data_IF_559424741412
#
_entry.id   IF_559424741412
#
_cell.length_a   1.000
_cell.length_b   1.000
_cell.length_c   1.000
_cell.angle_alpha   90.00
_cell.angle_beta   90.00
_cell.angle_gamma   90.00
#
_symmetry.space_group_name_H-M   'P 1'
#
loop_
_entity.id
_entity.type
_entity.pdbx_description
1 polymer ?
#
# COMPACT_ATOMS: atom_id res chain seq x y z
N UNK A 1 -27.48 8.08 -6.84
CA UNK A 1 -26.06 7.98 -5.25
C UNK A 1 -24.74 8.08 -6.01
N UNK A 2 -24.21 8.69 -5.40
CA UNK A 2 -22.32 9.04 -6.22
C UNK A 2 -21.49 7.81 -5.78
N UNK A 3 -21.38 7.09 -6.40
CA UNK A 3 -20.02 6.14 -5.94
C UNK A 3 -18.85 7.04 -6.39
N UNK A 4 -18.00 7.24 -5.87
CA UNK A 4 -16.82 8.24 -6.37
C UNK A 4 -15.76 7.16 -6.19
N UNK A 5 -14.79 6.71 -6.71
CA UNK A 5 -13.39 6.12 -7.60
C UNK A 5 -12.60 7.12 -7.28
N UNK A 6 -11.36 7.29 -6.76
CA UNK A 6 -10.12 7.68 -6.74
C UNK A 6 -9.25 7.25 -6.78
N UNK A 7 -8.14 7.21 -7.72
CA UNK A 7 -7.13 6.51 -7.92
C UNK A 7 -5.57 7.19 -7.11
N UNK A 8 -5.00 7.01 -6.15
CA UNK A 8 -3.60 7.69 -5.81
C UNK A 8 -2.99 6.66 -6.17
N UNK A 9 -1.58 7.02 -7.18
CA UNK A 9 -0.59 6.58 -7.47
C UNK A 9 0.52 6.45 -6.49
N UNK A 10 1.01 5.52 -6.17
CA UNK A 10 2.11 5.15 -5.31
C UNK A 10 3.08 6.12 -5.25
N UNK A 11 3.70 6.63 -6.49
CA UNK A 11 4.97 7.26 -6.81
C UNK A 11 6.18 6.92 -6.26
N UNK A 12 6.32 5.10 -6.28
CA UNK A 12 7.47 4.93 -5.57
C UNK A 12 8.19 4.65 -6.84
N UNK A 13 9.98 5.26 -6.70
CA UNK A 13 10.86 4.77 -7.25
C UNK A 13 11.31 3.48 -7.68
N UNK A 14 11.10 2.70 -8.48
CA UNK A 14 11.43 1.32 -8.51
C UNK A 14 13.22 1.66 -9.36
N UNK A 15 14.14 2.20 -7.70
CA UNK A 15 15.61 2.16 -8.64
C UNK A 15 16.15 0.60 -8.81
N UNK A 16 15.95 0.36 -10.15
CA UNK A 16 17.02 -0.41 -10.64
C UNK A 16 18.40 -0.39 -10.38
N UNK A 17 19.48 -1.20 -9.31
CA UNK A 17 20.79 -0.37 -9.21
C UNK A 17 21.46 -1.19 -10.42
N UNK A 18 21.53 -0.64 -11.80
CA UNK A 18 21.43 -0.99 -13.18
C UNK A 18 23.48 -0.39 -13.25
N UNK A 19 24.03 -0.84 -11.83
CA UNK A 19 25.69 -0.83 -11.25
C UNK A 19 26.59 -1.50 -10.46
N UNK A 20 27.01 -2.65 -11.32
CA UNK A 20 27.83 -3.41 -10.69
C UNK A 20 29.04 -2.79 -11.14
N UNK A 21 29.95 -2.34 -9.54
CA UNK A 21 31.12 -1.78 -9.85
C UNK A 21 32.02 -2.71 -10.34
N UNK A 22 32.13 -2.66 -11.58
CA UNK A 22 33.47 -3.33 -12.19
C UNK A 22 34.87 -3.11 -11.54
N UNK A 23 35.79 -3.30 -10.58
CA UNK A 23 37.03 -3.07 -10.29
C UNK A 23 37.34 -3.14 -11.47
N UNK A 24 38.53 -2.34 -11.47
CA UNK A 24 39.57 -2.74 -12.47
C UNK A 24 40.08 -4.32 -12.50
N UNK A 25 40.33 -4.17 -11.00
CA UNK A 25 41.04 -5.73 -10.55
C UNK A 25 39.92 -6.79 -10.75
N UNK A 26 40.18 -7.85 -11.00
CA UNK A 26 39.69 -9.55 -10.86
C UNK A 26 39.50 -9.84 -9.73
N UNK A 27 38.73 -9.42 -9.15
CA UNK A 27 38.93 -10.78 -7.96
C UNK A 27 39.01 -9.97 -6.50
N UNK A 28 38.73 -8.62 -6.59
CA UNK A 28 38.40 -8.11 -5.30
C UNK A 28 36.91 -8.43 -4.65
N UNK A 29 36.94 -8.34 -3.28
CA UNK A 29 35.35 -8.59 -2.97
C UNK A 29 34.45 -7.95 -3.44
N UNK A 30 33.21 -8.11 -4.24
CA UNK A 30 32.42 -7.07 -4.52
C UNK A 30 31.66 -6.84 -3.50
N UNK A 31 31.71 -6.06 -2.61
CA UNK A 31 31.42 -5.61 -1.97
C UNK A 31 29.88 -5.17 -1.75
N UNK A 32 28.82 -6.17 -1.92
CA UNK A 32 27.94 -5.78 -1.25
C UNK A 32 26.98 -4.86 -1.75
N UNK A 33 26.22 -4.25 -2.66
CA UNK A 33 25.25 -3.86 -2.45
C UNK A 33 24.60 -3.34 -1.66
N UNK A 34 24.44 -1.29 -1.15
CA UNK A 34 24.00 -1.05 0.72
C UNK A 34 22.40 -1.74 0.37
N UNK A 35 21.93 -2.72 0.91
CA UNK A 35 20.81 -3.42 0.41
C UNK A 35 19.99 -2.85 1.60
N UNK A 36 20.63 -2.73 2.87
CA UNK A 36 20.25 -1.84 4.28
C UNK A 36 19.97 -0.91 3.72
N UNK A 37 20.46 0.17 2.83
CA UNK A 37 19.96 1.85 2.51
C UNK A 37 18.58 1.78 1.20
N UNK A 38 18.97 0.45 0.41
CA UNK A 38 17.61 0.66 -0.24
C UNK A 38 16.34 0.25 0.38
N UNK A 39 16.06 -0.64 1.41
CA UNK A 39 14.95 -0.91 2.12
C UNK A 39 14.90 -0.22 2.94
N UNK A 40 15.51 0.36 3.38
CA UNK A 40 15.60 1.93 4.03
C UNK A 40 14.97 2.77 3.73
N UNK A 41 15.16 3.00 2.20
CA UNK A 41 14.08 3.87 1.22
C UNK A 41 13.13 3.19 0.91
N UNK A 42 12.81 2.36 0.62
CA UNK A 42 11.49 1.65 0.20
C UNK A 42 10.60 1.73 1.29
N UNK A 43 11.12 1.51 2.75
CA UNK A 43 10.43 1.87 3.91
C UNK A 43 9.75 3.19 4.07
N UNK A 44 10.57 3.95 4.03
CA UNK A 44 10.18 5.76 3.54
C UNK A 44 9.03 5.30 2.81
N UNK A 45 8.99 5.21 1.70
CA UNK A 45 8.61 5.83 0.62
C UNK A 45 6.72 4.81 0.68
N UNK A 46 6.96 3.92 1.43
CA UNK A 46 5.89 3.38 1.78
C UNK A 46 5.15 4.34 2.64
N UNK A 47 6.04 4.90 3.83
CA UNK A 47 5.61 5.38 4.90
C UNK A 47 4.95 6.72 4.34
N UNK A 48 5.28 7.30 3.10
CA UNK A 48 5.43 8.99 2.96
C UNK A 48 3.55 8.26 1.96
N UNK A 49 3.49 6.91 1.01
CA UNK A 49 2.20 6.71 0.59
C UNK A 49 0.84 6.68 1.47
N UNK A 50 1.00 6.49 2.23
CA UNK A 50 0.05 5.78 3.35
C UNK A 50 -0.10 7.10 4.17
N UNK A 51 0.67 8.08 4.23
CA UNK A 51 0.29 9.25 4.67
C UNK A 51 -0.59 10.18 3.70
N UNK A 52 -0.11 9.82 3.03
CA UNK A 52 -0.94 10.80 1.72
C UNK A 52 -2.07 10.30 1.60
N UNK A 53 -2.60 8.86 2.13
CA UNK A 53 -4.02 8.42 2.12
C UNK A 53 -4.62 8.55 2.62
N UNK A 54 -4.20 9.09 4.13
CA UNK A 54 -4.90 9.62 5.22
C UNK A 54 -6.07 10.58 5.26
N UNK A 55 -5.73 11.64 4.84
CA UNK A 55 -6.29 12.56 4.47
C UNK A 55 -7.43 12.53 4.28
N UNK A 56 -7.67 11.45 2.79
CA UNK A 56 -9.12 10.62 2.13
C UNK A 56 -9.97 10.23 3.25
N UNK A 57 -9.36 9.67 4.07
CA UNK A 57 -10.23 8.91 4.95
C UNK A 57 -10.56 9.16 6.31
N UNK A 58 -10.68 10.34 6.80
CA UNK A 58 -10.43 11.22 7.64
C UNK A 58 -12.01 11.40 8.42
N UNK A 59 -13.27 11.25 6.97
CA UNK A 59 -14.68 11.10 7.16
C UNK A 59 -15.14 9.76 6.96
N UNK A 60 -14.34 8.76 6.65
CA UNK A 60 -14.64 6.96 6.62
C UNK A 60 -15.19 6.88 7.59
N UNK A 61 -16.60 6.16 7.98
CA UNK A 61 -17.27 5.78 9.23
C UNK A 61 -16.73 4.61 9.44
N UNK A 62 -16.74 3.87 8.29
CA UNK A 62 -16.18 2.29 8.35
C UNK A 62 -15.07 2.21 7.01
N UNK A 63 -14.02 1.74 7.46
CA UNK A 63 -12.83 1.50 6.77
C UNK A 63 -12.35 -0.16 5.78
N UNK A 64 -12.14 -0.62 5.05
CA UNK A 64 -11.76 -1.57 4.93
C UNK A 64 -10.27 -1.87 3.72
N UNK A 65 -9.42 -2.84 4.19
CA UNK A 65 -8.45 -2.93 2.80
C UNK A 65 -7.99 -3.86 2.16
N UNK A 66 -7.98 -3.48 0.88
CA UNK A 66 -7.57 -4.71 0.11
C UNK A 66 -6.56 -4.67 -0.72
N UNK A 67 -6.13 -5.68 -0.58
CA UNK A 67 -4.50 -5.56 -1.14
C UNK A 67 -4.46 -6.95 -1.61
N UNK A 68 -2.85 -6.87 -2.48
CA UNK A 68 -1.61 -8.17 -2.74
C UNK A 68 -1.07 -8.53 -1.59
N UNK A 69 -1.33 -9.89 -0.59
CA UNK A 69 0.00 -10.35 0.20
C UNK A 69 -0.42 -9.60 1.82
N UNK A 70 0.84 -8.88 2.53
CA UNK A 70 1.28 -8.13 2.88
C UNK A 70 0.73 -6.92 3.14
N UNK A 71 0.45 -6.13 2.17
CA UNK A 71 0.58 -4.73 1.75
C UNK A 71 -0.28 -4.15 2.86
N UNK A 72 -1.22 -4.23 2.67
CA UNK A 72 -2.44 -3.95 3.48
C UNK A 72 -2.37 -4.29 4.89
N UNK A 73 -1.65 -5.28 5.46
CA UNK A 73 -1.12 -5.68 6.67
C UNK A 73 -0.04 -4.59 7.22
N UNK A 74 0.71 -3.82 6.38
CA UNK A 74 1.68 -3.40 6.26
C UNK A 74 1.19 -2.05 6.89
N UNK A 75 -0.14 -1.61 5.92
CA UNK A 75 -0.89 0.00 6.30
C UNK A 75 -1.95 -0.24 7.15
N UNK A 76 -2.19 -1.66 8.02
CA UNK A 76 -3.11 -1.52 9.01
C UNK A 76 -2.15 -1.52 10.23
N UNK A 77 -0.55 -1.67 10.36
CA UNK A 77 -0.20 -1.28 11.16
C UNK A 77 0.55 0.10 11.37
N UNK A 78 0.86 0.90 10.46
CA UNK A 78 0.83 2.24 9.85
C UNK A 78 -0.37 2.90 10.16
N UNK A 79 -1.51 2.70 9.87
CA UNK A 79 -2.73 3.31 10.76
C UNK A 79 -2.86 3.04 12.37
N UNK A 80 -2.31 1.93 12.43
CA UNK A 80 -2.25 1.71 14.35
C UNK A 80 -1.52 2.70 15.12
N UNK A 81 -0.35 2.78 14.12
CA UNK A 81 1.06 3.72 15.09
C UNK A 81 0.49 5.00 15.11
N UNK A 82 0.23 5.60 13.81
CA UNK A 82 0.00 7.06 13.23
C UNK A 82 -1.25 7.66 13.37
N UNK A 83 -2.70 6.86 13.18
CA UNK A 83 -3.70 7.10 12.95
C UNK A 83 -4.63 6.14 13.54
N UNK A 84 -4.93 6.13 15.29
CA UNK A 84 -6.11 5.26 15.83
C UNK A 84 -7.33 5.46 15.45
N UNK A 85 -7.40 6.44 15.22
CA UNK A 85 -9.15 6.80 14.44
C UNK A 85 -9.41 6.29 13.37
N UNK A 86 -8.40 5.88 12.58
CA UNK A 86 -9.04 5.74 11.54
C UNK A 86 -8.58 4.01 11.56
N UNK A 87 -7.67 3.09 12.54
CA UNK A 87 -7.37 2.13 12.58
C UNK A 87 -8.86 1.32 13.34
N UNK A 88 -9.67 2.23 14.53
CA UNK A 88 -10.38 2.08 15.02
C UNK A 88 -12.15 1.59 14.19
N UNK A 89 -11.76 2.11 12.90
CA UNK A 89 -12.94 1.94 11.66
C UNK A 89 -12.39 1.15 10.91
N UNK A 90 -11.31 0.28 11.11
CA UNK A 90 -10.96 -0.80 10.07
C UNK A 90 -11.71 -1.84 10.23
N UNK A 91 -12.17 -2.26 9.35
CA UNK A 91 -13.32 -3.94 9.49
C UNK A 91 -12.53 -5.14 9.31
N UNK A 92 -11.41 -5.19 8.54
CA UNK A 92 -10.80 -5.90 8.52
C UNK A 92 -9.77 -5.60 7.07
N UNK A 93 -8.52 -6.03 7.02
CA UNK A 93 -7.68 -6.55 5.62
C UNK A 93 -7.73 -7.64 5.05
N UNK A 94 -8.49 -7.50 3.83
CA UNK A 94 -8.93 -8.67 2.95
C UNK A 94 -7.64 -9.25 1.71
N UNK A 95 -7.05 -10.15 1.49
CA UNK A 95 -6.27 -10.46 0.31
C UNK A 95 -7.09 -10.44 -0.99
N UNK A 96 -6.85 -9.60 -1.69
CA UNK A 96 -7.37 -9.13 -3.02
C UNK A 96 -6.15 -9.00 -3.96
N UNK A 97 -5.75 -10.00 -5.22
CA UNK A 97 -5.05 -9.74 -6.35
C UNK A 97 -5.79 -9.31 -7.07
N UNK A 98 -5.20 -8.13 -7.90
CA UNK A 98 -5.48 -8.23 -9.68
C UNK A 98 -6.70 -8.40 -10.29
N UNK A 99 -7.60 -7.28 -9.71
CA UNK A 99 -8.90 -6.75 -9.49
C UNK A 99 -9.25 -6.01 -10.37
N UNK A 100 -10.70 -6.07 -11.60
CA UNK A 100 -11.20 -5.34 -12.23
C UNK A 100 -11.92 -4.00 -11.48
N UNK A 101 -12.21 -3.22 -12.02
CA UNK A 101 -13.31 -1.79 -11.17
C UNK A 101 -14.55 -2.31 -11.35
N UNK A 102 -15.17 -2.88 -11.67
CA UNK A 102 -16.59 -3.82 -11.46
C UNK A 102 -16.11 -4.64 -10.52
N UNK A 103 -15.12 -5.72 -10.49
CA UNK A 103 -15.04 -6.66 -9.10
C UNK A 103 -14.37 -5.77 -8.04
N UNK A 104 -13.71 -4.66 -8.10
CA UNK A 104 -13.95 -3.83 -7.07
C UNK A 104 -15.26 -3.43 -6.36
N UNK A 105 -16.32 -2.71 -7.23
CA UNK A 105 -17.17 -1.93 -6.47
C UNK A 105 -17.85 -3.83 -6.26
N UNK A 106 -18.43 -4.80 -7.24
CA UNK A 106 -19.16 -5.53 -6.31
C UNK A 106 -18.63 -6.76 -5.28
N UNK A 107 -17.46 -6.30 -4.56
CA UNK A 107 -17.09 -6.63 -4.03
C UNK A 107 -16.78 -6.06 -2.73
N UNK A 108 -16.72 -4.46 -2.96
CA UNK A 108 -16.93 -3.42 -1.56
C UNK A 108 -18.38 -3.67 -1.28
N UNK A 109 -19.22 -3.52 -2.07
CA UNK A 109 -20.85 -3.55 -2.36
C UNK A 109 -21.09 -4.76 -1.23
N UNK A 110 -20.76 -6.32 -1.35
CA UNK A 110 -20.71 -7.17 -0.93
C UNK A 110 -20.25 -7.37 0.91
N UNK A 111 -19.19 -6.34 1.03
CA UNK A 111 -18.11 -6.27 2.13
C UNK A 111 -19.13 -5.91 2.98
N UNK A 112 -19.62 -4.58 2.74
CA UNK A 112 -20.79 -3.76 3.23
C UNK A 112 -22.25 -4.13 3.72
N UNK A 113 -22.47 -4.91 2.47
CA UNK A 113 -23.89 -5.96 2.23
C UNK A 113 -24.85 -4.18 2.09
N UNK A 114 -24.32 -3.51 0.60
CA UNK A 114 -24.85 -2.44 0.43
C UNK A 114 -25.87 -3.09 -0.40
N UNK A 115 -26.78 -4.10 0.12
CA UNK A 115 -28.01 -4.42 -0.54
C UNK A 115 -28.73 -2.99 -1.22
N UNK A 116 -28.53 -3.18 -2.71
CA UNK A 116 -29.80 -2.44 -3.39
C UNK A 116 -31.35 -2.76 -3.16
N UNK A 117 -31.74 -3.15 -2.04
CA UNK A 117 -33.34 -2.93 -2.46
C UNK A 117 -34.04 -2.04 -3.57
N UNK A 118 -34.03 -2.84 -4.44
CA UNK A 118 -34.77 -2.64 -5.73
C UNK A 118 -35.36 -0.93 -6.34
#
# INVERSE_FOLDING_TARGET
EHEKMTTIESNMEHFHPSGGSGTRFKGGPQDVVQDSKYLEKEKQQHKVYFRSIAPYLKGAHELAIFGPAQTGMRFAKHLERYNYMLFSKLKGVEKADSMTENQIKALVKNYFGIHNEI
#
